data_IF_562112345363
#
_entry.id   IF_562112345363
#
_cell.length_a   1.000
_cell.length_b   1.000
_cell.length_c   1.000
_cell.angle_alpha   90.00
_cell.angle_beta   90.00
_cell.angle_gamma   90.00
#
_symmetry.space_group_name_H-M   'P 1'
#
loop_
_entity.id
_entity.type
_entity.pdbx_description
1 polymer ?
#
# COMPACT_ATOMS: atom_id res chain seq x y z
N UNK A 1 3.69 -21.77 -3.89
CA UNK A 1 3.02 -20.94 -4.27
C UNK A 1 3.33 -19.36 -4.70
N UNK A 2 3.16 -19.06 -5.14
CA UNK A 2 3.57 -17.40 -6.02
C UNK A 2 2.44 -16.44 -5.14
N UNK A 3 3.26 -15.20 -4.78
CA UNK A 3 2.08 -13.89 -4.78
C UNK A 3 2.32 -12.65 -5.86
N UNK A 4 1.44 -11.95 -5.65
CA UNK A 4 2.24 -10.62 -6.22
C UNK A 4 2.15 -9.84 -5.39
N UNK A 5 2.86 -8.86 -5.44
CA UNK A 5 2.99 -7.74 -4.61
C UNK A 5 3.30 -6.50 -5.19
N UNK A 6 2.16 -5.73 -4.95
CA UNK A 6 2.14 -4.50 -5.32
C UNK A 6 2.95 -3.58 -4.50
N UNK A 7 4.12 -2.84 -5.03
CA UNK A 7 4.80 -1.60 -4.13
C UNK A 7 4.60 -0.62 -4.47
N UNK A 8 4.42 0.43 -3.64
CA UNK A 8 4.23 1.97 -3.75
C UNK A 8 5.39 2.55 -2.81
N UNK A 9 5.96 3.41 -3.77
CA UNK A 9 7.14 3.85 -2.84
C UNK A 9 6.92 5.51 -2.61
N UNK A 10 6.94 6.16 -1.23
CA UNK A 10 6.67 7.05 -1.00
C UNK A 10 7.19 8.08 -0.65
N UNK A 11 7.69 9.38 -0.48
CA UNK A 11 8.32 10.34 -0.22
C UNK A 11 7.20 11.07 1.16
N UNK A 12 7.71 10.61 2.22
CA UNK A 12 6.63 11.07 3.96
C UNK A 12 7.02 12.04 4.12
N UNK A 13 6.28 13.02 4.70
CA UNK A 13 6.63 14.61 5.44
C UNK A 13 6.00 14.31 6.52
N UNK A 14 4.90 13.30 6.55
CA UNK A 14 4.12 13.52 8.49
C UNK A 14 4.29 11.53 8.49
N UNK A 15 5.13 11.32 9.27
CA UNK A 15 5.65 9.66 8.98
C UNK A 15 4.76 9.06 10.35
N UNK A 16 4.23 10.02 11.06
CA UNK A 16 2.84 9.63 12.44
C UNK A 16 1.92 8.96 12.10
N UNK A 17 1.23 10.27 11.44
CA UNK A 17 -0.09 10.19 10.33
C UNK A 17 -0.32 9.28 9.27
N UNK A 18 1.08 9.00 8.62
CA UNK A 18 1.27 7.95 7.49
C UNK A 18 0.68 6.69 8.02
N UNK A 19 1.77 6.57 9.12
CA UNK A 19 1.85 4.90 9.51
C UNK A 19 0.25 4.58 10.16
N UNK A 20 -0.73 5.70 10.79
CA UNK A 20 -1.87 5.55 11.27
C UNK A 20 -2.70 5.45 10.70
N UNK A 21 -2.55 6.01 9.15
CA UNK A 21 -3.48 5.51 8.38
C UNK A 21 -3.51 4.53 7.72
N UNK A 22 -2.09 4.18 7.55
CA UNK A 22 -2.04 2.63 6.99
C UNK A 22 -2.69 1.25 7.99
N UNK A 23 -2.02 1.72 9.26
CA UNK A 23 -2.81 0.47 10.39
C UNK A 23 -4.42 0.38 10.01
N UNK A 24 -4.83 1.81 10.30
CA UNK A 24 -6.58 1.67 9.91
C UNK A 24 -6.91 0.83 8.72
N UNK A 25 -6.24 1.14 7.42
CA UNK A 25 -6.09 0.63 6.17
C UNK A 25 -6.41 -0.88 6.79
N UNK A 26 -5.28 -1.44 7.17
CA UNK A 26 -5.11 -2.94 7.27
C UNK A 26 -5.96 -3.51 8.15
N UNK A 27 -6.55 -2.71 9.29
CA UNK A 27 -7.32 -2.94 10.54
C UNK A 27 -8.66 -3.41 10.02
N UNK A 28 -9.34 -2.26 8.86
CA UNK A 28 -10.54 -2.06 8.73
C UNK A 28 -11.40 -2.65 7.16
N UNK A 29 -10.25 -2.33 6.54
CA UNK A 29 -10.52 -1.92 5.01
C UNK A 29 -9.69 -2.98 4.01
N UNK A 30 -8.47 -3.69 4.46
CA UNK A 30 -7.06 -4.34 3.43
C UNK A 30 -8.52 -5.80 3.23
N UNK A 31 -9.06 -6.17 3.60
CA UNK A 31 -9.80 -7.15 3.32
C UNK A 31 -10.95 -7.20 2.39
N UNK A 32 -11.30 -6.09 2.53
CA UNK A 32 -12.27 -5.37 1.31
C UNK A 32 -11.62 -5.13 -0.09
N UNK A 33 -10.31 -4.97 -0.12
CA UNK A 33 -9.96 -4.74 -1.49
C UNK A 33 -9.09 -6.15 -1.96
N UNK A 34 -9.32 -7.36 -1.27
CA UNK A 34 -8.51 -8.41 -2.07
C UNK A 34 -7.22 -8.48 -1.33
N UNK A 35 -6.60 -7.74 -0.67
CA UNK A 35 -5.09 -8.01 -0.20
C UNK A 35 -5.23 -8.80 0.92
N UNK A 36 -4.20 -9.78 0.86
CA UNK A 36 -4.03 -10.96 2.44
C UNK A 36 -2.62 -10.48 2.86
N UNK A 37 -2.18 -9.22 2.62
CA UNK A 37 -0.93 -8.95 3.90
C UNK A 37 -0.77 -7.60 3.25
N UNK A 38 0.10 -6.95 4.47
CA UNK A 38 0.50 -5.75 3.93
C UNK A 38 1.04 -5.34 5.12
N UNK A 39 2.77 -4.58 4.55
CA UNK A 39 3.71 -4.51 5.31
C UNK A 39 4.46 -3.35 4.93
N UNK A 40 5.03 -2.19 5.99
CA UNK A 40 5.71 -0.62 5.81
C UNK A 40 6.89 -1.16 6.25
N UNK A 41 8.09 -0.19 4.85
CA UNK A 41 9.35 -0.73 4.96
C UNK A 41 9.88 0.75 5.16
N UNK A 42 10.76 1.12 5.57
CA UNK A 42 11.58 1.99 5.76
C UNK A 42 13.04 2.24 4.83
N UNK A 43 13.49 3.19 4.16
CA UNK A 43 14.21 2.99 3.24
C UNK A 43 15.38 3.27 4.26
N UNK A 44 16.62 2.62 4.47
CA UNK A 44 18.08 2.79 5.35
C UNK A 44 19.29 3.94 4.39
N UNK A 45 18.88 3.17 3.35
CA UNK A 45 20.02 3.92 2.20
C UNK A 45 20.05 4.93 1.84
N UNK A 46 18.34 5.47 1.05
CA UNK A 46 17.93 6.70 1.00
C UNK A 46 18.11 7.67 1.72
N UNK A 47 17.14 9.14 1.05
CA UNK A 47 17.53 10.01 1.85
C UNK A 47 16.04 9.97 2.66
N UNK A 48 16.24 10.60 3.99
CA UNK A 48 15.04 10.51 4.82
C UNK A 48 13.72 10.92 4.38
N UNK A 49 12.32 9.77 4.95
CA UNK A 49 11.32 10.07 4.45
C UNK A 49 10.57 9.18 3.39
N UNK A 50 11.97 8.21 2.91
CA UNK A 50 11.35 7.53 2.06
C UNK A 50 11.16 5.96 2.86
N UNK A 51 9.80 5.79 2.51
CA UNK A 51 9.06 4.36 2.71
C UNK A 51 8.65 3.53 1.31
N UNK A 52 8.15 2.53 1.85
CA UNK A 52 7.92 1.70 1.09
C UNK A 52 6.28 0.98 1.80
N UNK A 53 5.40 0.92 0.73
CA UNK A 53 3.88 -0.10 1.19
C UNK A 53 3.74 -0.92 0.22
N UNK A 54 3.98 -2.53 0.80
CA UNK A 54 3.59 -3.47 0.17
C UNK A 54 2.59 -3.95 0.62
N UNK A 55 1.69 -4.33 -0.37
CA UNK A 55 0.40 -5.07 -0.36
C UNK A 55 0.37 -6.53 -1.33
N UNK A 56 0.05 -7.82 -0.54
CA UNK A 56 0.20 -8.78 -1.45
C UNK A 56 -1.17 -9.32 -1.63
N UNK A 57 -1.02 -9.86 -2.54
CA UNK A 57 -2.46 -10.46 -3.34
C UNK A 57 -1.81 -12.27 -3.84
N UNK A 58 -3.17 -12.83 -3.73
CA UNK A 58 -2.46 -14.13 -4.19
C UNK A 58 -3.12 -14.52 -5.54
N UNK A 59 -3.92 -13.40 -6.34
CA UNK A 59 -3.77 -13.67 -7.91
C UNK A 59 -4.04 -12.36 -8.58
N UNK A 60 -3.89 -12.16 -9.50
CA UNK A 60 -4.42 -10.78 -10.49
C UNK A 60 -5.68 -10.77 -10.73
N UNK A 61 -6.71 -11.42 -10.24
CA UNK A 61 -8.19 -10.71 -9.90
C UNK A 61 -8.41 -10.04 -9.03
N UNK A 62 -7.91 -10.52 -7.41
CA UNK A 62 -7.64 -9.57 -6.67
C UNK A 62 -7.00 -8.00 -6.63
N UNK A 63 -6.45 -8.21 -7.35
CA UNK A 63 -6.15 -6.42 -8.24
C UNK A 63 -7.20 -5.77 -8.44
N UNK A 64 -7.64 -6.41 -9.07
CA UNK A 64 -9.11 -5.76 -9.58
C UNK A 64 -9.93 -5.32 -8.50
N UNK A 65 -10.19 -6.33 -7.68
CA UNK A 65 -10.78 -5.49 -6.21
C UNK A 65 -10.30 -4.70 -5.41
N UNK A 66 -8.83 -4.05 -5.86
CA UNK A 66 -8.27 -3.35 -5.10
C UNK A 66 -8.46 -1.89 -6.06
N UNK A 67 -8.39 -2.35 -7.20
CA UNK A 67 -8.53 -0.73 -8.08
C UNK A 67 -9.94 -0.17 -8.03
N UNK A 68 -11.36 -1.06 -7.89
CA UNK A 68 -12.58 -0.98 -7.44
C UNK A 68 -12.68 -0.26 -6.17
N UNK A 69 -11.84 -0.65 -5.36
CA UNK A 69 -12.64 -0.45 -4.00
C UNK A 69 -11.73 1.23 -4.01
N UNK A 70 -10.56 1.46 -4.21
CA UNK A 70 -10.32 3.24 -4.39
C UNK A 70 -10.99 3.60 -5.12
N UNK A 71 -12.25 3.39 -6.23
CA UNK A 71 -13.19 4.53 -6.83
C UNK A 71 -14.78 4.47 -5.71
N UNK A 72 -14.56 3.61 -4.82
CA UNK A 72 -16.08 3.80 -4.30
C UNK A 72 -15.60 5.10 -2.77
N UNK A 73 -15.86 5.90 -2.37
CA UNK A 73 -16.06 7.19 -1.85
C UNK A 73 -15.19 6.98 -0.35
N UNK A 74 -15.47 5.78 0.22
CA UNK A 74 -14.19 5.29 1.35
C UNK A 74 -12.83 4.96 0.81
N UNK A 75 -12.92 4.53 -0.14
CA UNK A 75 -11.30 4.50 -0.79
C UNK A 75 -10.48 5.70 -1.16
N UNK A 76 -11.78 6.70 -2.32
CA UNK A 76 -11.41 8.06 -2.28
C UNK A 76 -10.95 9.24 -0.85
N UNK A 77 -11.40 8.62 0.21
CA UNK A 77 -11.15 9.45 0.91
C UNK A 77 -10.33 8.90 1.49
N UNK A 78 -9.65 7.80 1.74
CA UNK A 78 -8.41 7.45 2.33
C UNK A 78 -7.40 7.54 1.22
N UNK A 79 -7.51 7.37 0.36
CA UNK A 79 -6.34 8.23 -0.85
C UNK A 79 -5.97 9.68 -0.66
N UNK A 80 -7.01 10.73 -0.79
CA UNK A 80 -6.64 12.11 -0.13
C UNK A 80 -6.20 12.07 1.63
N UNK A 81 -6.49 11.42 2.20
CA UNK A 81 -5.48 11.52 3.63
C UNK A 81 -3.89 11.19 3.19
N UNK A 82 -4.07 10.38 3.27
CA UNK A 82 -2.21 9.73 2.56
C UNK A 82 -1.95 10.37 2.15
N UNK A 83 -2.42 11.49 0.68
CA UNK A 83 -1.93 12.78 0.10
C UNK A 83 -1.40 13.76 0.90
N UNK A 84 -2.26 14.09 1.87
CA UNK A 84 -1.59 14.92 2.78
C UNK A 84 -0.40 14.75 3.49
N UNK A 85 0.01 13.10 3.81
CA UNK A 85 1.29 13.08 4.66
C UNK A 85 2.49 12.61 3.54
N UNK A 86 1.88 12.27 2.23
CA UNK A 86 2.79 11.34 1.68
C UNK A 86 3.07 11.63 0.16
N UNK A 87 4.12 11.81 -0.71
CA UNK A 87 4.00 12.00 -2.13
C UNK A 87 4.48 10.70 -2.31
N UNK A 88 3.45 9.68 -3.87
CA UNK A 88 4.12 8.46 -3.96
C UNK A 88 4.87 9.26 -5.73
N UNK A 89 6.16 8.52 -5.57
CA UNK A 89 6.74 8.45 -6.54
C UNK A 89 7.30 7.36 -7.62
N UNK A 90 7.03 6.02 -7.30
CA UNK A 90 6.90 5.57 -8.28
C UNK A 90 5.68 3.75 -7.25
N UNK A 91 5.51 3.15 -8.33
CA UNK A 91 5.01 1.87 -8.31
C UNK A 91 5.62 0.47 -8.81
N UNK A 92 5.37 -0.28 -7.95
CA UNK A 92 5.93 -1.51 -8.76
C UNK A 92 4.95 -2.78 -8.51
N UNK A 93 5.01 -3.79 -9.50
CA UNK A 93 4.24 -5.06 -9.29
C UNK A 93 5.04 -6.41 -9.66
N UNK A 94 5.46 -6.92 -8.52
CA UNK A 94 6.72 -8.06 -8.25
C UNK A 94 6.01 -9.64 -8.07
N UNK A 95 6.10 -10.63 -8.50
CA UNK A 95 5.64 -11.56 -8.47
C UNK A 95 7.21 -11.90 -6.96
N UNK A 96 6.42 -12.57 -5.90
CA UNK A 96 7.07 -13.40 -4.98
C UNK A 96 7.02 -14.90 -5.43
N UNK A 97 8.20 -15.08 -5.15
CA UNK A 97 9.15 -16.70 -5.89
C UNK A 97 8.95 -17.30 -4.54
N UNK A 98 8.35 -18.80 -4.73
CA UNK A 98 8.89 -20.25 -3.60
C UNK A 98 10.03 -20.29 -4.01
N UNK A 99 11.01 -21.03 -3.21
CA UNK A 99 11.95 -21.29 -3.57
C UNK A 99 11.62 -23.12 -2.94
#
# INVERSE_FOLDING_TARGET
MTSIVKTWHWQVSDVAEFKKLHRVFEDKYMKKTGASKMCLRRDLTSADGVYYADLYFKKFADLDKFDAYFKTKAGMKFGEAISKTASCFARDYCENLDY
#
